data_IF_135653780647
#
_entry.id   IF_135653780647
#
_cell.length_a   1.000
_cell.length_b   1.000
_cell.length_c   1.000
_cell.angle_alpha   90.00
_cell.angle_beta   90.00
_cell.angle_gamma   90.00
#
_symmetry.space_group_name_H-M   'P 1'
#
loop_
_entity.id
_entity.type
_entity.pdbx_description
1 polymer ?
#
# COMPACT_ATOMS: atom_id res chain seq x y z
N UNK A 1 -12.48 -28.47 4.94
CA UNK A 1 -11.68 -29.09 3.71
C UNK A 1 -12.79 -29.13 2.37
N UNK A 2 -11.95 -28.27 1.94
CA UNK A 2 -12.29 -27.82 0.04
C UNK A 2 -12.62 -29.48 -0.81
N UNK A 3 -13.88 -29.66 -1.01
CA UNK A 3 -13.88 -30.58 -1.61
C UNK A 3 -13.20 -31.00 -3.36
N UNK A 4 -13.05 -29.97 -4.02
CA UNK A 4 -12.31 -29.15 -4.86
C UNK A 4 -10.58 -29.91 -5.08
N UNK A 5 -10.04 -29.66 -3.72
CA UNK A 5 -8.68 -30.18 -3.51
C UNK A 5 -8.87 -31.58 -4.31
N UNK A 6 -9.72 -32.63 -3.57
CA UNK A 6 -9.37 -34.04 -3.81
C UNK A 6 -9.81 -34.47 -5.59
N UNK A 7 -10.26 -33.30 -6.23
CA UNK A 7 -9.94 -33.40 -7.93
C UNK A 7 -8.67 -32.98 -8.77
N UNK A 8 -8.50 -32.25 -7.98
CA UNK A 8 -6.35 -32.65 -8.33
C UNK A 8 -5.80 -33.60 -7.89
N UNK A 9 -4.90 -33.97 -8.92
CA UNK A 9 -3.80 -35.02 -9.09
C UNK A 9 -2.77 -34.56 -8.11
N UNK A 10 -2.20 -35.33 -7.48
CA UNK A 10 -1.61 -35.37 -6.10
C UNK A 10 0.17 -34.97 -6.88
N UNK A 11 -0.15 -36.10 -7.55
CA UNK A 11 1.80 -36.13 -7.98
C UNK A 11 2.02 -35.35 -9.15
N UNK A 12 0.76 -35.57 -10.22
CA UNK A 12 1.56 -33.97 -11.19
C UNK A 12 0.80 -32.60 -10.71
N UNK A 13 -0.11 -32.33 -10.11
CA UNK A 13 -0.54 -31.15 -9.81
C UNK A 13 -0.04 -30.49 -8.38
N UNK A 14 -0.64 -31.01 -7.17
CA UNK A 14 -0.59 -30.26 -5.87
C UNK A 14 1.33 -30.64 -5.68
N UNK A 15 1.88 -31.48 -5.57
CA UNK A 15 3.12 -31.92 -5.19
C UNK A 15 4.20 -31.02 -6.26
N UNK A 16 3.99 -30.94 -7.75
CA UNK A 16 4.95 -29.72 -8.42
C UNK A 16 4.86 -28.39 -7.95
N UNK A 17 3.56 -28.15 -7.81
CA UNK A 17 3.22 -26.72 -7.35
C UNK A 17 3.51 -26.38 -5.60
N UNK A 18 3.59 -27.23 -5.02
CA UNK A 18 4.20 -26.95 -3.13
C UNK A 18 5.44 -26.72 -3.53
N UNK A 19 6.42 -28.01 -4.52
CA UNK A 19 7.36 -27.30 -4.42
C UNK A 19 7.92 -26.23 -5.08
N UNK A 20 7.57 -25.89 -6.45
CA UNK A 20 7.43 -24.32 -6.90
C UNK A 20 7.20 -23.67 -6.10
N UNK A 21 6.25 -23.39 -5.11
CA UNK A 21 6.44 -22.52 -4.12
C UNK A 21 7.31 -22.33 -3.14
N UNK A 22 7.37 -23.69 -2.65
CA UNK A 22 8.48 -23.71 -1.83
C UNK A 22 9.92 -23.32 -1.99
N UNK A 23 10.50 -23.38 -3.26
CA UNK A 23 11.55 -22.92 -3.82
C UNK A 23 11.85 -21.83 -3.39
N UNK A 24 10.83 -20.80 -3.78
CA UNK A 24 10.40 -18.76 -3.50
C UNK A 24 10.29 -18.53 -1.66
N UNK A 25 9.69 -19.49 -1.48
CA UNK A 25 9.37 -19.25 0.76
C UNK A 25 10.36 -20.04 1.06
N UNK A 26 11.43 -20.73 0.81
CA UNK A 26 12.18 -21.93 1.60
C UNK A 26 11.58 -21.90 3.06
N UNK A 27 10.69 -22.37 3.41
CA UNK A 27 10.09 -22.45 4.65
C UNK A 27 8.04 -23.10 4.45
N UNK A 28 8.41 -24.56 5.01
CA UNK A 28 7.20 -25.36 5.41
C UNK A 28 5.82 -24.46 5.79
N UNK A 29 5.89 -23.83 6.61
CA UNK A 29 5.21 -22.97 7.58
C UNK A 29 4.27 -21.79 6.63
N UNK A 30 5.10 -21.50 5.87
CA UNK A 30 4.95 -20.00 4.80
C UNK A 30 3.82 -20.60 3.34
N UNK A 31 4.61 -22.21 3.24
CA UNK A 31 4.23 -22.58 1.95
C UNK A 31 2.53 -23.25 2.33
N UNK A 32 2.66 -23.74 3.41
CA UNK A 32 1.58 -24.31 4.36
C UNK A 32 0.55 -23.16 3.76
N UNK A 33 0.58 -21.78 4.74
CA UNK A 33 -0.24 -20.97 4.67
C UNK A 33 -0.37 -20.51 3.24
N UNK A 34 -0.25 -20.74 2.23
CA UNK A 34 -0.71 -20.44 0.74
C UNK A 34 -2.25 -21.44 0.79
N UNK A 35 -2.03 -22.58 1.24
CA UNK A 35 -3.43 -23.31 1.29
C UNK A 35 -4.24 -22.67 2.51
N UNK A 36 -4.14 -22.68 3.40
CA UNK A 36 -4.66 -22.13 4.70
C UNK A 36 -5.42 -20.86 4.25
N UNK A 37 -5.07 -19.85 3.22
CA UNK A 37 -5.21 -18.80 2.65
C UNK A 37 -6.50 -18.92 1.33
N UNK A 38 -5.84 -19.95 0.79
CA UNK A 38 -6.80 -20.22 -0.55
C UNK A 38 -6.64 -21.79 -0.30
N UNK A 39 -7.80 -22.79 -0.21
CA UNK A 39 -7.45 -23.98 -0.28
C UNK A 39 -6.99 -24.78 -1.10
N UNK A 40 -7.35 -24.41 -2.55
CA UNK A 40 -7.26 -24.66 -4.12
C UNK A 40 -5.89 -24.41 -4.57
N UNK A 41 -5.37 -23.79 -3.87
CA UNK A 41 -3.33 -23.21 -4.46
C UNK A 41 -2.69 -24.10 -4.64
N UNK A 42 -2.25 -24.87 -4.28
CA UNK A 42 -1.91 -26.26 -4.70
C UNK A 42 -2.36 -27.23 -6.26
N UNK A 43 -3.76 -27.15 -6.35
CA UNK A 43 -4.76 -27.74 -6.87
C UNK A 43 -4.70 -26.87 -8.21
N UNK A 44 -4.50 -25.70 -8.40
CA UNK A 44 -4.81 -24.90 -9.70
C UNK A 44 -3.81 -25.16 -10.19
N UNK A 45 -3.76 -25.44 -11.75
CA UNK A 45 -3.22 -25.22 -12.68
C UNK A 45 -2.38 -23.93 -13.34
N UNK A 46 -3.27 -22.78 -13.27
CA UNK A 46 -2.83 -21.32 -13.11
C UNK A 46 -1.72 -21.02 -12.30
N UNK A 47 -1.91 -21.52 -10.74
CA UNK A 47 -0.69 -21.05 -10.26
C UNK A 47 0.53 -21.59 -10.62
N UNK A 48 1.26 -22.64 -10.96
CA UNK A 48 2.22 -23.14 -11.36
C UNK A 48 2.60 -22.63 -12.56
N UNK A 49 1.53 -22.36 -13.56
CA UNK A 49 2.07 -21.57 -14.77
C UNK A 49 2.16 -19.94 -14.62
N UNK A 50 1.43 -18.65 -13.54
CA UNK A 50 1.33 -17.85 -13.62
C UNK A 50 2.84 -17.86 -12.64
N UNK A 51 3.30 -18.24 -11.77
CA UNK A 51 4.73 -18.08 -10.98
C UNK A 51 5.70 -18.19 -12.53
N UNK A 52 5.59 -19.21 -12.96
CA UNK A 52 6.91 -19.42 -14.43
C UNK A 52 6.85 -18.09 -15.12
N UNK A 53 5.40 -17.76 -16.04
CA UNK A 53 5.36 -16.94 -16.18
C UNK A 53 5.68 -15.62 -15.86
N UNK A 54 5.79 -15.34 -14.86
CA UNK A 54 5.84 -13.96 -13.82
C UNK A 54 7.73 -14.22 -14.11
N UNK A 55 8.33 -14.94 -13.51
CA UNK A 55 9.96 -15.54 -13.72
C UNK A 55 10.33 -15.31 -15.18
N UNK A 56 9.87 -15.22 -16.14
CA UNK A 56 10.06 -15.58 -17.38
C UNK A 56 10.20 -14.11 -17.93
N UNK A 57 9.30 -13.35 -17.14
CA UNK A 57 9.28 -11.24 -17.42
C UNK A 57 10.21 -10.90 -16.29
N UNK A 58 11.05 -11.57 -15.62
CA UNK A 58 11.96 -10.92 -15.07
C UNK A 58 11.18 -10.50 -13.40
N UNK A 59 10.06 -11.02 -13.34
CA UNK A 59 9.63 -10.64 -11.30
C UNK A 59 10.39 -11.12 -10.94
N UNK A 60 11.41 -10.47 -10.32
CA UNK A 60 12.59 -11.16 -8.49
C UNK A 60 11.52 -11.90 -8.09
N UNK A 61 12.57 -13.23 -7.74
CA UNK A 61 12.29 -14.47 -6.88
C UNK A 61 11.56 -13.95 -5.60
N UNK A 62 12.25 -12.44 -5.20
CA UNK A 62 11.99 -12.03 -3.63
C UNK A 62 10.33 -11.28 -3.89
N UNK A 63 10.03 -10.63 -5.28
CA UNK A 63 8.74 -10.24 -5.59
C UNK A 63 7.65 -11.11 -5.42
N UNK A 64 8.30 -12.62 -6.10
CA UNK A 64 7.13 -13.84 -6.37
C UNK A 64 7.18 -14.16 -4.47
N UNK A 65 7.91 -14.28 -4.04
CA UNK A 65 8.05 -15.12 -2.60
C UNK A 65 6.94 -14.13 -1.77
N UNK A 66 7.21 -12.81 -1.48
CA UNK A 66 6.29 -11.84 -1.38
C UNK A 66 4.94 -11.70 -1.66
N UNK A 67 4.61 -12.09 -2.94
CA UNK A 67 3.17 -12.61 -3.73
C UNK A 67 2.52 -13.34 -2.99
N UNK A 68 3.09 -14.69 -2.69
CA UNK A 68 3.09 -15.80 -2.48
C UNK A 68 2.70 -15.55 -0.79
N UNK A 69 3.73 -15.10 0.00
CA UNK A 69 3.27 -14.92 1.58
C UNK A 69 1.79 -14.04 1.54
N UNK A 70 1.62 -12.99 1.03
CA UNK A 70 0.73 -12.15 1.28
C UNK A 70 -0.28 -11.95 0.35
N UNK A 71 -0.60 -12.31 -0.99
CA UNK A 71 -1.48 -11.88 -1.99
C UNK A 71 -1.29 -13.22 -3.13
N UNK A 72 -1.44 -14.64 -2.79
CA UNK A 72 -1.61 -15.37 -3.27
C UNK A 72 -3.03 -15.51 -4.24
N UNK A 73 -3.66 -14.73 -4.30
CA UNK A 73 -4.81 -14.62 -5.39
C UNK A 73 -4.38 -14.08 -6.62
N UNK A 74 -3.32 -13.24 -6.91
CA UNK A 74 -2.65 -13.24 -7.66
C UNK A 74 -2.34 -13.91 -9.11
N UNK A 75 -1.64 -15.52 -8.45
CA UNK A 75 -1.67 -16.55 -9.10
C UNK A 75 -2.82 -16.86 -9.80
N UNK A 76 -3.93 -16.74 -8.82
CA UNK A 76 -5.35 -17.01 -10.06
C UNK A 76 -5.52 -16.60 -11.10
N UNK A 77 -5.07 -15.50 -11.80
CA UNK A 77 -5.67 -14.71 -12.52
C UNK A 77 -5.46 -15.43 -14.20
N UNK A 78 -6.32 -15.29 -14.99
CA UNK A 78 -6.19 -15.82 -16.39
C UNK A 78 -5.28 -15.14 -17.66
N UNK A 79 -5.47 -13.40 -17.12
CA UNK A 79 -4.74 -12.63 -18.07
C UNK A 79 -3.24 -12.04 -17.18
N UNK A 80 -2.51 -13.05 -16.93
CA UNK A 80 -1.18 -12.58 -15.94
C UNK A 80 -0.55 -12.02 -16.93
N UNK A 81 -0.50 -12.38 -18.46
CA UNK A 81 0.83 -11.98 -19.65
C UNK A 81 0.26 -10.61 -19.90
N UNK A 82 -0.97 -10.68 -19.58
CA UNK A 82 -1.79 -8.98 -20.39
C UNK A 82 -1.07 -8.44 -18.99
N UNK A 83 -1.39 -8.35 -17.72
CA UNK A 83 -1.21 -7.52 -16.69
C UNK A 83 0.05 -7.30 -16.76
N UNK A 84 1.37 -8.05 -16.75
CA UNK A 84 2.70 -8.01 -16.76
C UNK A 84 2.85 -6.98 -17.72
N UNK A 85 2.65 -7.00 -19.22
CA UNK A 85 2.99 -6.43 -20.31
C UNK A 85 2.23 -5.08 -20.10
N UNK A 86 0.67 -4.52 -19.91
CA UNK A 86 0.43 -3.24 -19.30
C UNK A 86 0.95 -2.45 -17.82
N UNK A 87 1.64 -3.34 -17.09
CA UNK A 87 2.40 -2.75 -16.15
C UNK A 87 3.69 -2.47 -16.81
N UNK A 88 4.55 -2.89 -17.47
CA UNK A 88 5.80 -2.47 -18.14
C UNK A 88 5.61 -1.35 -19.30
N UNK A 89 4.31 -1.27 -20.16
CA UNK A 89 3.78 -0.20 -20.43
C UNK A 89 3.52 0.71 -19.84
N UNK A 90 3.34 0.71 -18.76
CA UNK A 90 3.16 2.05 -17.40
C UNK A 90 3.99 2.13 -17.01
N UNK A 91 5.47 1.87 -17.27
CA UNK A 91 6.51 1.39 -17.01
C UNK A 91 7.36 0.63 -15.48
N UNK A 92 6.60 -0.10 -15.20
CA UNK A 92 7.11 -0.28 -14.20
C UNK A 92 8.01 -1.46 -14.31
N UNK A 93 9.01 -1.66 -13.43
CA UNK A 93 10.31 -2.71 -13.79
C UNK A 93 10.10 -3.65 -12.57
N UNK A 94 9.87 -4.58 -13.39
CA UNK A 94 9.74 -6.04 -13.04
C UNK A 94 10.30 -6.41 -11.84
N UNK A 95 11.52 -6.43 -11.88
CA UNK A 95 12.27 -6.50 -10.94
C UNK A 95 12.29 -5.68 -8.94
N UNK A 96 11.55 -4.58 -9.23
CA UNK A 96 11.23 -3.44 -8.16
C UNK A 96 9.90 -4.61 -7.39
N UNK A 97 10.10 -3.89 -6.12
CA UNK A 97 8.67 -4.25 -5.28
C UNK A 97 7.70 -3.27 -5.60
N UNK A 98 7.57 -2.23 -6.24
CA UNK A 98 6.03 -1.68 -6.27
C UNK A 98 5.41 -2.38 -7.79
N UNK A 99 6.13 -3.30 -8.84
CA UNK A 99 5.68 -4.17 -9.79
C UNK A 99 4.86 -5.25 -9.21
N UNK A 100 5.43 -5.98 -7.99
CA UNK A 100 4.63 -6.76 -7.45
C UNK A 100 3.31 -6.39 -6.86
N UNK A 101 3.58 -5.31 -6.05
CA UNK A 101 2.51 -4.63 -5.60
C UNK A 101 1.22 -3.72 -6.69
N UNK A 102 2.10 -3.84 -7.76
CA UNK A 102 0.78 -2.89 -8.93
C UNK A 102 0.29 -3.95 -10.17
N UNK A 103 1.01 -4.97 -9.69
CA UNK A 103 -0.05 -6.37 -10.15
C UNK A 103 -0.79 -6.65 -9.16
N UNK A 104 -0.80 -6.72 -7.77
CA UNK A 104 -1.69 -7.27 -6.69
C UNK A 104 -2.81 -6.05 -6.94
N UNK A 105 -3.04 -4.90 -7.33
CA UNK A 105 -3.39 -4.08 -7.21
C UNK A 105 -4.75 -4.28 -8.39
N UNK A 106 -3.98 -4.54 -9.88
CA UNK A 106 -4.43 -4.66 -11.36
C UNK A 106 -5.51 -6.36 -11.17
N UNK A 107 -4.87 -7.12 -10.32
CA UNK A 107 -5.32 -8.47 -10.07
C UNK A 107 -6.71 -8.31 -9.18
N UNK A 108 -6.67 -7.51 -7.98
CA UNK A 108 -7.64 -7.46 -6.84
C UNK A 108 -8.55 -6.12 -6.53
N UNK A 109 -8.34 -5.51 -8.10
CA UNK A 109 -9.66 -4.67 -7.78
C UNK A 109 -10.24 -4.83 -9.55
N UNK A 110 -11.59 -4.31 -9.56
CA UNK A 110 -12.33 -4.76 -10.53
C UNK A 110 -12.30 -3.03 -11.72
N UNK A 111 -12.64 -3.77 -13.05
CA UNK A 111 -12.36 -2.71 -13.74
C UNK A 111 -13.65 -1.37 -12.77
N UNK A 112 -14.73 -1.71 -12.32
CA UNK A 112 -15.13 -0.56 -12.28
C UNK A 112 -14.59 0.17 -10.73
N UNK A 113 -14.45 -0.15 -9.82
CA UNK A 113 -14.29 0.05 -8.26
C UNK A 113 -12.54 0.46 -8.71
N UNK A 114 -12.06 0.37 -9.78
CA UNK A 114 -10.59 1.24 -10.20
C UNK A 114 -11.13 2.71 -10.92
N UNK A 115 -12.10 2.68 -11.55
CA UNK A 115 -12.95 3.65 -12.34
C UNK A 115 -13.66 4.30 -10.87
N UNK A 116 -14.24 3.95 -9.94
CA UNK A 116 -14.33 5.31 -8.66
C UNK A 116 -13.10 5.32 -8.06
N UNK A 117 -12.41 4.70 -7.52
CA UNK A 117 -11.28 5.27 -6.80
C UNK A 117 -10.68 6.58 -8.05
N UNK A 118 -10.86 6.20 -9.00
CA UNK A 118 -9.60 7.36 -9.92
C UNK A 118 -10.89 8.89 -10.09
N UNK A 119 -12.29 8.42 -9.93
CA UNK A 119 -13.09 9.40 -9.67
C UNK A 119 -12.95 10.15 -8.16
N UNK A 120 -12.79 8.93 -7.45
CA UNK A 120 -12.23 9.77 -5.80
C UNK A 120 -11.39 10.61 -5.26
N UNK A 121 -10.28 10.40 -6.66
CA UNK A 121 -9.02 11.59 -6.70
C UNK A 121 -9.45 12.48 -7.30
N UNK A 122 -9.85 12.16 -8.52
CA UNK A 122 -10.52 13.26 -9.05
C UNK A 122 -11.21 14.73 -8.24
N UNK A 123 -12.00 14.27 -7.44
CA UNK A 123 -13.08 15.06 -6.55
C UNK A 123 -12.42 15.62 -5.61
N UNK A 124 -11.03 15.32 -5.40
CA UNK A 124 -9.79 16.31 -4.89
C UNK A 124 -8.65 16.98 -6.00
N UNK A 125 -9.11 17.59 -7.06
CA UNK A 125 -8.34 17.86 -8.02
C UNK A 125 -7.51 17.02 -8.62
N UNK A 126 -7.37 15.77 -8.54
CA UNK A 126 -6.00 15.54 -9.28
C UNK A 126 -6.71 14.94 -10.60
N UNK A 127 -5.37 15.02 -12.13
CA UNK A 127 -6.15 14.79 -13.33
C UNK A 127 -5.75 13.35 -13.25
N UNK A 128 -6.27 12.31 -14.44
CA UNK A 128 -5.83 11.04 -14.86
C UNK A 128 -4.49 10.78 -14.81
N UNK A 129 -3.90 12.06 -14.86
CA UNK A 129 -2.30 11.42 -15.41
C UNK A 129 -1.67 11.99 -13.73
N UNK A 130 -2.46 12.49 -12.88
CA UNK A 130 -1.76 12.66 -11.53
C UNK A 130 -2.21 11.34 -10.64
N UNK A 131 -2.86 10.70 -10.86
CA UNK A 131 -3.44 9.26 -10.52
C UNK A 131 -2.46 8.45 -10.90
N UNK A 132 -2.47 8.50 -12.60
CA UNK A 132 -1.20 7.37 -12.85
C UNK A 132 -0.07 7.78 -12.60
N UNK A 133 0.81 8.87 -11.86
CA UNK A 133 1.83 9.11 -11.76
C UNK A 133 2.01 8.78 -10.16
N UNK A 134 0.88 8.73 -8.90
CA UNK A 134 1.03 8.51 -8.23
C UNK A 134 1.02 6.89 -8.19
N UNK A 135 -0.01 6.19 -9.19
CA UNK A 135 -0.05 4.93 -8.82
C UNK A 135 1.05 4.62 -9.37
N UNK A 136 1.79 4.57 -10.29
CA UNK A 136 3.53 4.09 -11.01
C UNK A 136 4.51 3.99 -9.68
N UNK A 137 4.50 5.16 -8.85
CA UNK A 137 5.37 5.76 -7.89
C UNK A 137 4.97 4.64 -6.99
N UNK A 138 3.76 4.76 -6.16
CA UNK A 138 3.35 4.42 -4.75
C UNK A 138 1.77 3.26 -5.38
N UNK A 139 2.06 2.41 -6.18
CA UNK A 139 0.94 1.31 -6.22
C UNK A 139 0.21 1.11 -5.10
N UNK A 140 -0.06 1.19 -3.61
CA UNK A 140 -0.31 1.90 -2.77
C UNK A 140 -1.60 2.01 -2.37
N UNK A 141 -1.59 3.23 -3.19
CA UNK A 141 -2.55 4.13 -3.37
C UNK A 141 -3.65 3.64 -3.76
N UNK A 142 -3.73 2.79 -4.58
CA UNK A 142 -5.25 2.54 -5.53
C UNK A 142 -5.60 1.20 -4.37
N UNK A 143 -4.81 0.42 -3.42
CA UNK A 143 -5.55 -0.75 -2.56
C UNK A 143 -5.90 -0.04 -1.39
N UNK A 144 -5.67 1.50 -0.75
CA UNK A 144 -6.60 1.87 0.04
C UNK A 144 -7.85 1.90 -0.54
N UNK A 145 -8.66 2.02 0.91
CA UNK A 145 -10.14 2.64 0.67
C UNK A 145 -10.36 3.42 0.20
N UNK A 146 -12.38 3.88 -0.66
CA UNK A 146 -12.68 5.15 -1.23
C UNK A 146 -12.84 6.27 0.20
N UNK A 147 -13.25 5.37 0.93
CA UNK A 147 -13.50 5.96 2.30
C UNK A 147 -12.38 6.76 3.80
N UNK A 148 -11.01 5.49 3.16
CA UNK A 148 -9.86 6.32 3.59
C UNK A 148 -9.49 7.24 2.84
N UNK A 149 -9.45 7.53 1.35
CA UNK A 149 -8.77 8.01 0.84
C UNK A 149 -9.80 9.70 1.03
N UNK A 150 -10.85 9.41 1.15
CA UNK A 150 -11.56 10.98 1.05
C UNK A 150 -11.46 11.26 2.85
N UNK A 151 -11.45 10.19 3.73
CA UNK A 151 -11.48 10.68 4.76
C UNK A 151 -9.82 11.82 4.60
N UNK A 152 -8.79 11.20 4.77
CA UNK A 152 -7.36 11.98 4.32
C UNK A 152 -7.37 12.81 3.58
N UNK A 153 -7.49 13.16 2.55
CA UNK A 153 -7.87 13.97 1.46
C UNK A 153 -8.76 15.69 2.15
N UNK A 154 -10.10 15.52 3.13
CA UNK A 154 -10.99 16.16 3.34
C UNK A 154 -10.55 16.71 4.62
N UNK A 155 -9.22 16.00 5.52
CA UNK A 155 -8.42 16.81 6.84
C UNK A 155 -7.42 17.58 5.95
N UNK A 156 -6.64 16.93 4.94
CA UNK A 156 -5.37 17.24 4.53
C UNK A 156 -6.24 18.93 3.48
N UNK A 157 -7.14 18.49 2.92
CA UNK A 157 -7.14 19.98 1.96
C UNK A 157 -7.89 20.88 2.65
N UNK A 158 -9.29 20.17 3.43
CA UNK A 158 -10.23 21.04 3.74
C UNK A 158 -10.74 21.80 5.10
N UNK A 159 -9.57 21.28 5.87
CA UNK A 159 -9.51 21.81 7.60
C UNK A 159 -7.79 22.21 7.59
N UNK A 160 -6.46 21.73 6.71
CA UNK A 160 -5.45 21.99 6.76
C UNK A 160 -4.85 23.49 5.30
N UNK A 161 -6.10 23.47 4.77
CA UNK A 161 -5.98 24.21 4.00
C UNK A 161 -4.57 23.53 3.04
N UNK A 162 -4.49 22.63 2.63
CA UNK A 162 -2.81 22.38 2.03
C UNK A 162 -3.33 21.81 0.90
N UNK A 163 -2.44 22.11 -0.25
CA UNK A 163 -2.85 21.35 -1.56
C UNK A 163 -2.71 19.95 -1.52
N UNK A 164 -3.71 19.54 -2.46
CA UNK A 164 -4.00 18.09 -2.45
C UNK A 164 -3.00 17.83 -3.56
N UNK A 165 -1.95 18.65 -4.34
CA UNK A 165 -1.02 18.39 -5.28
C UNK A 165 0.10 17.59 -4.32
N UNK A 166 0.36 17.96 -3.30
CA UNK A 166 1.73 17.69 -2.40
C UNK A 166 1.42 15.98 -1.94
N UNK A 167 0.32 15.18 -2.39
CA UNK A 167 0.31 13.84 -2.40
C UNK A 167 0.41 13.25 -3.12
N UNK A 168 0.55 13.80 -4.64
CA UNK A 168 0.58 12.69 -5.64
C UNK A 168 2.11 12.04 -5.32
N UNK A 169 2.80 12.38 -5.70
CA UNK A 169 4.54 12.08 -5.63
C UNK A 169 4.96 11.28 -4.12
N UNK A 170 3.50 11.20 -3.12
CA UNK A 170 4.13 10.57 -1.91
C UNK A 170 2.65 9.99 -1.54
N UNK A 171 1.63 9.36 -1.97
CA UNK A 171 0.23 8.34 -1.71
C UNK A 171 0.56 7.53 -1.12
N UNK A 172 1.57 7.45 0.02
CA UNK A 172 1.93 6.62 0.71
C UNK A 172 0.91 6.90 1.84
N UNK A 173 1.36 8.44 2.11
CA UNK A 173 0.24 9.06 3.17
C UNK A 173 -1.11 8.94 3.21
N UNK A 174 -1.63 8.42 1.87
CA UNK A 174 -3.47 7.81 1.90
C UNK A 174 -3.35 6.76 3.37
N UNK A 175 -1.87 6.13 3.18
CA UNK A 175 -2.33 4.49 3.72
C UNK A 175 -1.98 4.37 5.55
N UNK A 176 -1.68 5.76 6.06
CA UNK A 176 -1.48 6.23 7.30
C UNK A 176 -2.37 5.98 7.98
N UNK A 177 -2.19 5.81 9.60
CA UNK A 177 -3.08 6.31 10.62
C UNK A 177 -3.44 7.74 10.59
N UNK A 178 -4.53 8.28 10.48
CA UNK A 178 -5.18 9.43 10.24
C UNK A 178 -4.88 10.06 11.70
N UNK A 179 -5.37 9.51 13.11
CA UNK A 179 -5.73 10.20 14.61
C UNK A 179 -4.26 10.01 14.63
N UNK A 180 -3.58 8.86 15.07
CA UNK A 180 -2.22 8.02 15.71
C UNK A 180 -1.36 8.90 14.48
N UNK A 181 -1.57 9.27 13.61
CA UNK A 181 -0.14 9.60 12.62
C UNK A 181 -0.32 11.37 12.01
N UNK A 182 -1.37 11.23 11.33
CA UNK A 182 -1.54 12.41 10.54
C UNK A 182 -1.82 13.70 11.52
N UNK A 183 -2.95 13.45 12.10
CA UNK A 183 -3.66 14.59 12.69
C UNK A 183 -2.37 14.96 14.07
N UNK A 184 -1.38 14.46 14.93
CA UNK A 184 -0.88 15.22 15.87
C UNK A 184 0.76 15.46 14.84
N UNK A 185 1.25 14.72 13.78
CA UNK A 185 2.49 15.10 12.62
C UNK A 185 1.92 16.95 12.06
N UNK A 186 0.45 16.85 11.93
CA UNK A 186 0.28 17.87 10.87
C UNK A 186 0.08 19.07 11.60
N UNK A 187 -0.49 19.40 13.06
CA UNK A 187 -0.47 20.32 14.39
C UNK A 187 1.11 20.89 14.62
N UNK A 188 1.88 20.05 14.38
CA UNK A 188 3.27 20.51 14.71
C UNK A 188 3.75 21.41 13.13
N UNK A 189 3.68 20.43 12.25
CA UNK A 189 4.13 20.91 10.84
C UNK A 189 3.11 22.41 10.45
N UNK A 190 1.91 22.41 11.02
CA UNK A 190 1.23 23.59 10.82
C UNK A 190 2.07 24.50 11.52
N UNK A 191 2.10 23.97 13.08
CA UNK A 191 2.67 25.62 14.10
C UNK A 191 4.40 25.90 12.96
N UNK A 192 4.48 24.71 12.89
CA UNK A 192 6.39 25.09 12.34
C UNK A 192 6.45 26.05 11.11
N UNK A 193 5.47 26.08 10.73
CA UNK A 193 4.77 26.72 9.13
C UNK A 193 4.24 28.38 9.42
N UNK A 194 3.46 27.73 10.38
CA UNK A 194 2.89 29.57 10.87
C UNK A 194 3.76 30.33 11.08
N UNK A 195 4.79 29.85 12.14
CA UNK A 195 5.68 30.43 12.54
C UNK A 195 7.05 30.96 11.75
N UNK A 196 7.09 30.66 10.35
CA UNK A 196 8.11 30.84 9.51
C UNK A 196 9.36 29.50 9.86
N UNK A 197 9.39 28.53 11.01
CA UNK A 197 10.50 27.81 11.23
C UNK A 197 10.73 26.68 10.06
N UNK A 198 10.00 26.53 8.93
CA UNK A 198 10.41 25.21 8.18
C UNK A 198 10.21 26.46 6.72
N UNK A 199 11.55 25.99 6.32
CA UNK A 199 11.65 26.36 4.63
C UNK A 199 10.53 25.86 3.74
N UNK A 200 10.30 27.20 3.36
CA UNK A 200 8.96 27.49 2.34
C UNK A 200 8.97 26.21 1.11
N UNK A 201 10.36 25.87 0.75
CA UNK A 201 10.53 24.39 -0.20
C UNK A 201 10.66 23.03 0.00
N UNK A 202 10.52 23.33 1.57
CA UNK A 202 10.35 21.88 2.62
C UNK A 202 9.76 20.93 2.03
N UNK A 203 9.46 19.54 1.90
CA UNK A 203 8.63 18.39 1.55
C UNK A 203 7.39 18.63 2.32
N UNK A 204 6.12 18.97 2.59
CA UNK A 204 5.07 18.96 2.82
C UNK A 204 5.04 17.47 3.67
N UNK A 205 5.18 16.59 2.85
CA UNK A 205 4.81 15.09 3.00
C UNK A 205 5.75 14.40 3.95
N UNK A 206 6.85 14.63 3.83
CA UNK A 206 8.21 14.16 4.12
C UNK A 206 7.83 13.80 5.85
N UNK A 207 7.76 14.93 6.64
CA UNK A 207 7.27 15.05 8.52
C UNK A 207 6.83 13.32 8.60
N UNK A 208 5.33 13.23 7.59
CA UNK A 208 4.86 11.70 7.78
C UNK A 208 5.25 10.41 7.57
N UNK A 209 6.30 10.25 6.73
CA UNK A 209 6.56 9.07 6.02
C UNK A 209 7.61 8.88 6.89
N UNK A 210 8.25 9.74 7.61
CA UNK A 210 9.23 8.91 8.50
C UNK A 210 8.99 8.55 9.80
N UNK A 211 10.09 7.49 10.24
CA UNK A 211 9.84 7.23 11.34
C UNK A 211 9.35 8.03 12.85
N UNK A 212 8.50 7.24 13.70
CA UNK A 212 8.60 8.58 15.03
C UNK A 212 9.56 9.21 15.43
N UNK A 213 11.01 8.59 15.65
CA UNK A 213 12.22 9.01 16.18
C UNK A 213 12.72 10.16 15.53
N UNK A 214 12.30 9.84 14.05
CA UNK A 214 13.40 11.18 13.33
C UNK A 214 12.47 12.09 13.30
N UNK A 215 11.02 12.20 13.17
CA UNK A 215 9.49 12.99 13.47
C UNK A 215 10.44 13.95 14.17
N UNK A 216 10.12 13.10 15.73
CA UNK A 216 10.55 13.57 16.87
C UNK A 216 11.74 15.00 16.67
N UNK A 217 13.01 14.49 16.43
CA UNK A 217 14.41 14.81 16.25
C UNK A 217 14.33 16.23 15.23
N UNK A 218 13.44 15.42 14.13
CA UNK A 218 13.41 16.78 12.72
C UNK A 218 12.25 18.11 12.97
N UNK A 219 11.40 17.45 13.45
CA UNK A 219 10.61 19.03 14.06
C UNK A 219 9.68 19.21 15.01
N UNK A 220 10.62 18.64 16.03
CA UNK A 220 10.26 19.02 17.81
C UNK A 220 11.91 19.40 18.33
N UNK A 221 12.48 18.39 18.55
CA UNK A 221 13.55 18.75 19.45
C UNK A 221 14.84 19.71 18.57
N UNK A 222 14.82 19.78 17.61
CA UNK A 222 15.87 20.89 17.31
C UNK A 222 15.23 22.74 17.10
N UNK A 223 14.21 22.67 17.95
CA UNK A 223 13.54 23.93 17.82
C UNK A 223 13.63 24.61 19.01
N UNK A 224 13.67 25.68 19.65
CA UNK A 224 13.41 26.33 20.77
C UNK A 224 12.78 25.83 21.54
N UNK A 225 10.74 25.76 20.67
CA UNK A 225 9.57 25.69 20.85
C UNK A 225 9.77 24.08 21.34
N UNK A 226 10.46 23.07 21.75
CA UNK A 226 10.73 21.93 21.47
C UNK A 226 9.96 21.13 22.40
N UNK A 227 9.46 22.26 24.08
CA UNK A 227 8.83 21.90 24.65
C UNK A 227 7.22 21.70 24.61
N UNK A 228 6.63 22.99 24.32
CA UNK A 228 5.66 23.33 23.50
C UNK A 228 5.44 22.23 22.71
N UNK A 229 6.00 22.26 21.80
CA UNK A 229 5.90 20.95 19.96
C UNK A 229 5.06 19.69 20.73
N UNK A 230 6.29 19.30 21.67
CA UNK A 230 6.47 18.02 22.39
C UNK A 230 4.95 17.75 22.58
N UNK A 231 4.35 18.94 23.36
CA UNK A 231 3.56 19.33 24.14
C UNK A 231 2.14 18.71 23.25
N UNK A 232 2.16 19.82 22.23
CA UNK A 232 0.91 19.74 21.45
C UNK A 232 0.43 18.21 20.48
N UNK A 233 2.26 18.01 20.51
CA UNK A 233 2.03 16.60 19.60
C UNK A 233 1.63 15.34 20.79
N UNK A 234 1.60 15.50 21.79
CA UNK A 234 1.09 14.42 22.69
C UNK A 234 -0.09 14.55 22.98
N UNK A 235 -0.74 16.01 22.90
CA UNK A 235 -2.22 16.55 23.04
C UNK A 235 -3.20 15.36 22.12
N UNK A 236 -2.76 15.84 21.05
CA UNK A 236 -3.14 15.58 19.53
C UNK A 236 -3.43 13.72 19.59
N UNK A 237 -2.03 13.31 20.00
CA UNK A 237 -2.03 11.92 20.13
C UNK A 237 -2.67 11.18 20.75
N UNK A 238 -3.02 11.56 22.17
CA UNK A 238 -3.84 11.46 23.11
C UNK A 238 -5.23 11.50 22.50
N UNK A 239 -5.60 12.55 22.29
CA UNK A 239 -6.83 12.95 21.84
C UNK A 239 -7.80 11.80 20.64
N UNK A 240 -6.82 11.26 20.21
CA UNK A 240 -6.96 10.32 19.03
C UNK A 240 -7.00 8.99 19.52
N UNK A 241 -6.48 8.82 20.79
CA UNK A 241 -6.52 7.53 21.42
C UNK A 241 -8.13 7.06 22.63
N UNK A 242 -8.31 8.33 22.77
CA UNK A 242 -9.81 8.39 23.74
C UNK A 242 -11.03 8.36 22.00
N UNK A 243 -11.09 8.46 21.54
CA UNK A 243 -11.92 8.64 20.10
C UNK A 243 -12.05 6.91 20.16
N UNK A 244 -10.56 6.23 19.99
CA UNK A 244 -10.85 4.94 19.07
C UNK A 244 -12.04 3.83 20.67
N UNK A 245 -11.40 4.34 21.89
CA UNK A 245 -12.10 3.62 22.71
C UNK A 245 -13.76 3.85 22.85
N UNK A 246 -13.93 5.01 22.74
CA UNK A 246 -15.75 5.72 22.69
C UNK A 246 -16.39 4.49 21.55
N UNK A 247 -15.96 4.43 20.60
CA UNK A 247 -16.87 3.77 19.25
C UNK A 247 -16.32 1.80 19.35
N UNK A 248 -16.02 1.41 20.58
CA UNK A 248 -15.96 0.10 20.61
C UNK A 248 -16.74 -0.38 22.26
N UNK A 249 -17.43 0.50 22.35
CA UNK A 249 -18.26 0.11 23.65
C UNK A 249 -20.24 0.68 23.48
#
# INVERSE_FOLDING_TARGET
MNPMVLCSSLENQIVPTYELAYRFLQSHKDTFACANKNPTFFGDRRVQSNIRLLTENGVADSNIARLLKNRCRVFFTRDTLKLVEELKDLGFNPSKTTFGIALHAKTTISKTLWKEKVDAFKKWGWSDEDVLAAFRTQPHCMLVSINKINLVMSFWVNQLGWDAMAIVKTASVLSLNLEKRIIPRSAVVQYLLDKGLRKKNASLTWPFLVPEKVFLDMCIKRFEESSYLLKLYEEKLNHACITDKTCMS
#
